data_IF_413839168263
#
_entry.id   IF_413839168263
#
_cell.length_a   1.000
_cell.length_b   1.000
_cell.length_c   1.000
_cell.angle_alpha   90.00
_cell.angle_beta   90.00
_cell.angle_gamma   90.00
#
_symmetry.space_group_name_H-M   'P 1'
#
loop_
_entity.id
_entity.type
_entity.pdbx_description
1 polymer ?
#
# COMPACT_ATOMS: atom_id res chain seq x y z
N UNK A 1 -2.17 -53.15 17.88
CA UNK A 1 -3.50 -54.82 17.26
C UNK A 1 -4.32 -54.59 17.73
N UNK A 2 -5.01 -53.55 16.84
CA UNK A 2 -6.89 -52.88 17.22
C UNK A 2 -7.68 -54.33 16.94
N UNK A 3 -8.91 -54.36 17.79
CA UNK A 3 -9.99 -54.90 17.54
C UNK A 3 -11.14 -54.01 17.52
N UNK A 4 -12.15 -55.00 16.51
CA UNK A 4 -13.47 -54.40 15.20
C UNK A 4 -14.44 -54.39 15.81
N UNK A 5 -15.18 -52.88 16.02
CA UNK A 5 -16.55 -53.33 15.77
C UNK A 5 -17.10 -52.16 15.20
N UNK A 6 -17.52 -51.29 14.02
CA UNK A 6 -19.10 -51.87 12.88
C UNK A 6 -20.17 -51.27 13.90
N UNK A 7 -20.71 -50.46 13.08
CA UNK A 7 -21.95 -50.12 14.05
C UNK A 7 -22.17 -49.14 12.54
N UNK A 8 -23.30 -50.06 12.19
CA UNK A 8 -24.47 -49.42 10.62
C UNK A 8 -25.37 -48.25 10.73
N UNK A 9 -25.64 -47.24 9.58
CA UNK A 9 -26.66 -46.23 9.75
C UNK A 9 -28.11 -46.78 9.28
N UNK A 10 -29.05 -45.88 9.35
CA UNK A 10 -30.68 -46.01 8.75
C UNK A 10 -31.48 -45.05 9.20
N UNK A 11 -31.93 -44.41 8.23
CA UNK A 11 -33.13 -43.69 8.70
C UNK A 11 -34.31 -42.77 7.55
N UNK A 12 -34.16 -42.39 6.39
CA UNK A 12 -35.68 -42.20 5.33
C UNK A 12 -36.70 -42.84 5.93
N UNK A 13 -37.80 -41.98 5.43
CA UNK A 13 -39.28 -42.88 5.05
C UNK A 13 -39.55 -42.82 3.60
N UNK A 14 -39.89 -43.13 2.79
CA UNK A 14 -40.87 -43.16 1.82
C UNK A 14 -42.10 -43.45 2.01
N UNK A 15 -42.94 -42.71 1.19
CA UNK A 15 -44.39 -42.90 0.35
C UNK A 15 -44.57 -41.95 -0.95
N UNK A 16 -44.03 -42.92 -1.95
CA UNK A 16 -45.34 -44.20 -2.37
C UNK A 16 -46.33 -42.61 -3.29
N UNK A 17 -46.20 -42.69 -4.73
CA UNK A 17 -46.82 -42.91 -6.30
C UNK A 17 -48.20 -42.17 -6.26
N UNK A 18 -48.21 -41.88 -8.04
CA UNK A 18 -49.20 -41.56 -8.47
C UNK A 18 -48.85 -41.39 -10.04
N UNK A 19 -49.47 -41.94 -10.68
CA UNK A 19 -49.67 -42.32 -12.00
C UNK A 19 -50.44 -41.48 -13.14
N UNK A 20 -49.57 -41.03 -14.49
CA UNK A 20 -50.19 -40.37 -15.22
C UNK A 20 -49.40 -40.38 -16.45
N UNK A 21 -49.98 -40.76 -17.96
CA UNK A 21 -49.44 -41.14 -18.79
C UNK A 21 -49.49 -40.35 -20.13
N UNK A 22 -48.32 -40.53 -20.86
CA UNK A 22 -47.95 -39.96 -22.04
C UNK A 22 -49.04 -40.17 -23.11
N UNK A 23 -48.87 -39.94 -24.72
CA UNK A 23 -47.99 -38.98 -25.42
C UNK A 23 -48.26 -37.96 -26.12
N UNK A 24 -47.53 -37.42 -27.06
CA UNK A 24 -47.69 -36.70 -28.62
C UNK A 24 -45.98 -36.25 -28.84
N UNK A 25 -45.66 -37.28 -29.59
CA UNK A 25 -44.37 -36.99 -30.37
C UNK A 25 -44.05 -35.35 -31.55
N UNK A 26 -42.91 -34.98 -31.32
CA UNK A 26 -42.21 -34.49 -32.28
C UNK A 26 -40.87 -34.64 -32.67
N UNK A 27 -40.16 -35.45 -33.42
CA UNK A 27 -39.18 -35.72 -33.63
C UNK A 27 -38.31 -34.59 -34.56
N UNK A 28 -37.28 -33.67 -34.22
CA UNK A 28 -36.37 -32.97 -35.03
C UNK A 28 -35.17 -33.96 -34.69
N UNK A 29 -34.55 -34.30 -36.13
CA UNK A 29 -33.12 -34.59 -35.89
C UNK A 29 -32.13 -33.32 -36.66
N UNK A 30 -31.30 -33.16 -35.30
CA UNK A 30 -30.13 -32.25 -35.46
C UNK A 30 -28.81 -32.90 -35.66
N UNK A 31 -28.18 -33.33 -36.83
CA UNK A 31 -27.11 -34.12 -37.27
C UNK A 31 -25.80 -33.72 -36.81
N UNK A 32 -25.40 -34.00 -35.57
CA UNK A 32 -23.95 -33.41 -35.22
C UNK A 32 -23.11 -33.72 -35.89
N UNK A 33 -22.10 -32.72 -36.74
CA UNK A 33 -20.84 -33.09 -37.50
C UNK A 33 -20.03 -32.85 -36.57
N UNK A 34 -18.73 -33.92 -36.90
CA UNK A 34 -17.62 -33.75 -36.29
C UNK A 34 -17.03 -32.95 -37.02
N UNK A 35 -16.21 -31.94 -36.33
CA UNK A 35 -14.91 -30.99 -36.39
C UNK A 35 -13.68 -32.16 -36.73
N UNK A 36 -13.11 -32.22 -37.34
CA UNK A 36 -11.59 -32.87 -37.46
C UNK A 36 -10.62 -31.67 -36.77
N UNK A 37 -10.13 -31.99 -35.97
CA UNK A 37 -9.49 -31.19 -34.65
C UNK A 37 -7.96 -31.45 -36.08
N UNK A 38 -7.20 -30.43 -36.72
CA UNK A 38 -5.90 -30.69 -37.44
C UNK A 38 -5.16 -30.00 -36.36
N UNK A 39 -4.14 -31.21 -36.03
CA UNK A 39 -2.42 -30.40 -35.54
C UNK A 39 -2.05 -29.45 -35.97
N UNK A 40 -1.49 -28.46 -34.86
CA UNK A 40 -0.68 -27.35 -35.63
C UNK A 40 0.35 -28.55 -35.81
N UNK A 41 1.31 -27.44 -37.04
CA UNK A 41 2.35 -27.85 -37.65
C UNK A 41 3.68 -27.14 -36.62
N UNK A 42 4.82 -28.10 -36.05
CA UNK A 42 5.98 -27.79 -35.75
C UNK A 42 6.51 -26.51 -36.63
N UNK A 43 7.12 -25.12 -35.80
CA UNK A 43 8.08 -24.56 -36.55
C UNK A 43 8.82 -24.48 -36.27
N UNK A 44 10.07 -24.98 -36.45
CA UNK A 44 11.73 -25.24 -36.52
C UNK A 44 11.84 -23.87 -36.28
N UNK A 45 12.35 -23.49 -34.89
CA UNK A 45 13.26 -22.35 -34.73
C UNK A 45 14.60 -22.35 -34.81
N UNK A 46 15.46 -22.13 -35.88
CA UNK A 46 16.66 -22.14 -36.34
C UNK A 46 17.41 -21.28 -35.31
N UNK A 47 17.79 -21.83 -34.35
CA UNK A 47 19.04 -20.50 -33.08
C UNK A 47 20.50 -20.41 -34.05
N UNK A 48 20.15 -19.44 -34.51
CA UNK A 48 21.64 -18.95 -34.64
C UNK A 48 22.69 -18.31 -33.67
N UNK A 49 23.99 -19.10 -33.43
CA UNK A 49 24.40 -18.26 -32.38
C UNK A 49 25.17 -17.21 -32.29
N UNK A 50 25.30 -16.74 -31.35
CA UNK A 50 25.61 -15.22 -30.74
C UNK A 50 27.05 -15.28 -31.43
N UNK A 51 27.16 -14.66 -32.23
CA UNK A 51 28.88 -14.03 -31.92
C UNK A 51 29.18 -13.26 -31.19
N UNK A 52 30.20 -13.00 -30.87
CA UNK A 52 30.65 -12.26 -29.40
C UNK A 52 31.00 -11.07 -29.83
N UNK A 53 30.58 -9.82 -29.70
CA UNK A 53 31.25 -8.70 -30.13
C UNK A 53 32.87 -8.57 -29.58
N UNK A 54 34.01 -8.30 -30.61
CA UNK A 54 35.32 -7.85 -30.52
C UNK A 54 35.43 -6.98 -29.77
N UNK A 55 36.34 -7.16 -28.64
CA UNK A 55 36.70 -6.18 -28.24
C UNK A 55 37.90 -5.12 -28.55
N UNK A 56 37.46 -3.75 -29.00
CA UNK A 56 38.55 -3.42 -29.85
C UNK A 56 39.52 -2.97 -28.30
N UNK A 57 41.01 -2.16 -28.54
CA UNK A 57 41.82 -1.98 -27.70
C UNK A 57 41.42 -0.77 -27.38
N UNK A 58 41.76 -0.01 -26.02
CA UNK A 58 41.60 1.02 -25.47
C UNK A 58 42.92 1.95 -25.62
N UNK A 59 42.83 2.80 -25.83
CA UNK A 59 44.02 3.60 -25.87
C UNK A 59 44.34 4.38 -24.36
N UNK A 60 45.14 4.07 -24.40
CA UNK A 60 45.56 4.49 -22.97
C UNK A 60 46.49 6.20 -22.76
N UNK A 61 45.82 7.12 -24.17
CA UNK A 61 46.41 8.57 -23.94
C UNK A 61 45.71 9.45 -24.47
N UNK A 62 44.31 9.40 -23.37
CA UNK A 62 43.16 10.68 -23.29
C UNK A 62 43.73 11.23 -21.76
N UNK A 63 44.51 12.11 -21.78
CA UNK A 63 45.53 12.72 -20.79
C UNK A 63 44.49 14.16 -20.77
N UNK A 64 43.31 14.39 -19.42
CA UNK A 64 42.57 15.37 -18.96
C UNK A 64 43.93 16.92 -19.70
N UNK A 65 42.88 17.93 -19.81
CA UNK A 65 43.30 19.09 -20.14
C UNK A 65 42.35 19.99 -19.07
N UNK A 66 43.08 20.36 -17.64
CA UNK A 66 42.68 21.61 -17.08
C UNK A 66 42.53 22.88 -17.78
N UNK A 67 42.18 23.70 -18.12
CA UNK A 67 42.30 24.76 -18.81
C UNK A 67 42.03 26.21 -18.04
N UNK A 68 42.30 27.34 -17.34
CA UNK A 68 42.27 27.90 -16.57
C UNK A 68 41.46 29.58 -16.31
N UNK A 69 40.31 29.95 -15.82
CA UNK A 69 40.45 31.21 -15.02
C UNK A 69 40.65 31.93 -15.76
N UNK A 70 39.29 33.07 -16.43
CA UNK A 70 39.11 34.56 -16.27
C UNK A 70 37.84 35.22 -16.11
N UNK A 71 38.18 36.20 -15.13
CA UNK A 71 37.15 36.94 -14.16
C UNK A 71 37.08 38.25 -15.72
N UNK A 72 35.91 38.78 -15.54
CA UNK A 72 35.41 40.39 -16.39
C UNK A 72 34.23 40.78 -15.96
N UNK A 73 34.05 41.68 -15.55
CA UNK A 73 32.87 42.57 -14.95
C UNK A 73 32.05 43.05 -16.25
N UNK A 74 30.58 43.10 -16.54
CA UNK A 74 30.42 44.24 -17.08
C UNK A 74 28.69 44.34 -16.49
N UNK A 75 28.28 45.55 -15.64
CA UNK A 75 27.12 46.26 -14.91
C UNK A 75 26.56 47.23 -16.40
N UNK A 76 25.41 46.85 -17.09
CA UNK A 76 24.17 47.78 -17.06
C UNK A 76 22.64 47.86 -16.75
N UNK A 77 22.89 49.38 -15.83
CA UNK A 77 21.41 49.94 -15.80
C UNK A 77 20.50 50.06 -16.72
N UNK A 78 19.30 49.58 -16.63
CA UNK A 78 18.14 50.83 -17.43
C UNK A 78 17.05 51.40 -16.72
N UNK A 79 17.19 52.45 -16.10
CA UNK A 79 16.18 53.26 -15.53
C UNK A 79 14.86 53.84 -16.59
N UNK A 80 14.13 54.59 -15.53
CA UNK A 80 13.00 54.77 -15.85
C UNK A 80 12.17 55.29 -17.29
N UNK A 81 11.05 55.53 -17.23
CA UNK A 81 9.98 56.35 -16.95
C UNK A 81 8.08 55.90 -16.39
N UNK A 82 8.32 56.15 -15.09
CA UNK A 82 6.96 57.43 -14.65
C UNK A 82 5.82 57.77 -15.36
N UNK A 83 4.84 57.96 -14.53
CA UNK A 83 3.47 59.04 -15.13
C UNK A 83 2.93 59.00 -13.34
N UNK A 84 2.54 59.78 -12.91
CA UNK A 84 2.19 60.44 -11.61
C UNK A 84 0.78 60.82 -12.07
N UNK A 85 -0.30 60.14 -10.55
CA UNK A 85 -1.31 60.00 -10.70
C UNK A 85 -1.98 60.58 -9.25
N UNK A 86 -1.80 62.27 -9.08
CA UNK A 86 -2.67 62.45 -8.15
C UNK A 86 -3.95 62.14 -7.90
N UNK A 87 -4.42 61.50 -6.88
CA UNK A 87 -5.82 61.24 -6.44
C UNK A 87 -5.96 61.55 -4.55
N UNK A 88 -6.34 62.24 -4.70
CA UNK A 88 -6.79 62.91 -3.06
C UNK A 88 -7.71 62.52 -2.50
N UNK A 89 -8.19 61.29 -2.00
CA UNK A 89 -9.41 61.16 -1.12
C UNK A 89 -9.25 60.83 0.60
N UNK A 90 -10.22 61.65 1.19
CA UNK A 90 -9.87 62.36 2.29
C UNK A 90 -10.63 61.31 3.28
N UNK A 91 -9.12 60.48 4.27
CA UNK A 91 -10.17 60.18 5.42
C UNK A 91 -10.65 60.77 6.36
N UNK A 92 -12.28 60.51 5.90
CA UNK A 92 -12.93 60.92 7.09
C UNK A 92 -12.70 59.92 8.55
N UNK A 93 -12.21 60.03 9.64
CA UNK A 93 -11.77 59.24 10.71
C UNK A 93 -13.39 60.07 11.35
N UNK A 94 -14.03 58.35 11.31
CA UNK A 94 -15.08 58.33 12.58
C UNK A 94 -14.74 58.07 13.65
N UNK A 95 -14.60 59.02 14.51
CA UNK A 95 -14.55 58.92 16.15
C UNK A 95 -15.67 57.86 16.61
N UNK A 96 -15.38 56.37 16.34
CA UNK A 96 -16.47 55.90 17.57
C UNK A 96 -16.06 55.98 19.03
N UNK A 97 -16.99 56.68 19.84
CA UNK A 97 -16.67 56.80 21.25
C UNK A 97 -16.50 55.13 21.78
N UNK A 98 -15.75 55.14 22.62
CA UNK A 98 -15.38 54.09 23.40
C UNK A 98 -16.26 54.48 24.44
N UNK A 99 -16.93 54.25 24.56
CA UNK A 99 -18.21 54.01 26.18
C UNK A 99 -17.65 52.52 26.46
N UNK A 100 -16.47 52.38 27.87
CA UNK A 100 -15.82 50.86 28.48
C UNK A 100 -16.71 51.41 29.81
N UNK A 101 -18.00 50.89 29.35
CA UNK A 101 -18.71 51.17 30.98
C UNK A 101 -18.46 49.78 31.72
N UNK A 102 -17.54 50.02 31.99
CA UNK A 102 -17.41 48.24 32.77
C UNK A 102 -17.84 48.57 34.17
N UNK A 103 -19.53 47.55 34.16
CA UNK A 103 -19.69 47.08 35.43
C UNK A 103 -19.10 45.92 35.77
N UNK A 104 -18.31 46.18 36.64
CA UNK A 104 -17.71 45.01 37.51
C UNK A 104 -18.52 44.84 38.72
N UNK A 105 -19.33 43.55 38.33
CA UNK A 105 -19.71 42.49 39.62
C UNK A 105 -18.64 42.15 39.93
N UNK A 106 -18.37 42.42 41.02
CA UNK A 106 -17.52 41.40 41.74
C UNK A 106 -18.25 40.51 42.44
N UNK A 107 -17.92 39.43 41.40
CA UNK A 107 -18.06 37.90 42.50
C UNK A 107 -18.15 37.32 42.94
N UNK A 108 -18.08 38.00 44.67
CA UNK A 108 -17.43 37.36 45.62
C UNK A 108 -18.35 36.53 46.19
N UNK A 109 -17.79 34.87 45.80
CA UNK A 109 -18.67 34.13 46.54
C UNK A 109 -17.46 33.50 47.21
N UNK A 110 -17.28 32.37 48.27
CA UNK A 110 -16.00 31.51 48.78
C UNK A 110 -15.69 30.61 47.38
N UNK A 111 -14.39 30.68 47.06
CA UNK A 111 -13.95 29.60 46.17
C UNK A 111 -13.94 27.94 46.87
N UNK A 112 -14.88 27.26 46.89
CA UNK A 112 -14.78 25.53 47.18
C UNK A 112 -13.81 25.40 46.53
N UNK A 113 -12.62 25.18 47.33
CA UNK A 113 -11.38 24.24 46.97
C UNK A 113 -12.21 22.83 46.16
N UNK A 114 -11.96 23.26 44.83
CA UNK A 114 -12.22 21.82 44.12
C UNK A 114 -10.94 20.78 44.27
N UNK A 115 -11.30 19.83 44.57
CA UNK A 115 -10.28 18.58 44.63
C UNK A 115 -9.02 18.73 43.79
N UNK A 116 -7.66 18.86 44.07
CA UNK A 116 -6.82 18.65 43.60
C UNK A 116 -7.10 18.15 41.61
N UNK A 117 -6.65 18.87 40.75
CA UNK A 117 -6.61 18.22 39.25
C UNK A 117 -5.63 16.69 39.86
N UNK A 118 -5.80 15.54 39.61
CA UNK A 118 -5.05 14.61 39.17
C UNK A 118 -4.60 14.71 37.79
N UNK A 119 -3.33 15.17 37.47
CA UNK A 119 -2.32 15.52 36.38
C UNK A 119 -2.34 13.49 36.22
N UNK A 120 -2.93 13.14 35.37
CA UNK A 120 -2.59 11.72 34.58
C UNK A 120 -1.66 12.09 33.83
N UNK A 121 -0.32 11.72 33.99
CA UNK A 121 0.93 11.96 33.48
C UNK A 121 0.36 11.21 32.01
N UNK A 122 1.17 11.12 30.91
CA UNK A 122 1.42 10.14 30.39
C UNK A 122 1.71 9.37 30.68
N UNK A 123 0.89 7.92 30.54
CA UNK A 123 1.23 6.60 30.98
C UNK A 123 1.82 6.22 29.47
N UNK A 124 3.04 6.38 29.81
CA UNK A 124 3.73 5.85 28.90
C UNK A 124 4.20 4.20 28.70
N UNK A 125 2.91 3.63 28.95
CA UNK A 125 2.75 2.35 28.71
C UNK A 125 2.52 2.15 27.34
N UNK A 126 3.62 1.75 26.14
CA UNK A 126 3.03 0.88 24.98
C UNK A 126 1.23 0.49 24.85
N UNK A 127 0.85 0.96 23.77
CA UNK A 127 -0.63 0.13 24.14
C UNK A 127 -0.02 -1.64 23.67
N UNK A 128 -1.32 -2.05 24.28
CA UNK A 128 -0.89 -3.74 24.15
C UNK A 128 -0.85 -4.21 22.33
N UNK A 129 -0.19 -4.86 22.19
CA UNK A 129 -0.62 -4.96 20.83
C UNK A 129 -2.06 -5.77 20.37
N UNK A 130 -1.92 -5.44 19.43
CA UNK A 130 -3.37 -5.18 18.69
C UNK A 130 -4.09 -6.66 18.63
N UNK A 131 -5.47 -6.57 19.20
CA UNK A 131 -5.58 -8.65 19.48
C UNK A 131 -5.42 -9.24 17.51
N UNK A 132 -6.07 -9.98 17.82
CA UNK A 132 -6.01 -11.14 16.44
C UNK A 132 -7.34 -10.38 15.40
N UNK A 133 -7.14 -9.70 13.98
CA UNK A 133 -8.02 -9.38 13.28
C UNK A 133 -8.21 -7.80 13.59
N UNK A 134 -7.40 -7.06 14.58
CA UNK A 134 -7.77 -5.93 14.80
C UNK A 134 -6.56 -4.67 13.85
N UNK A 135 -6.22 -5.26 13.06
CA UNK A 135 -5.11 -4.35 12.04
C UNK A 135 -6.05 -4.60 10.61
N UNK A 136 -6.40 -2.71 10.44
CA UNK A 136 -7.03 -3.04 9.14
C UNK A 136 -6.46 -3.97 7.97
N UNK A 137 -6.65 -4.16 7.19
CA UNK A 137 -6.75 -4.96 5.97
C UNK A 137 -6.28 -3.92 4.86
N UNK A 138 -4.65 -3.80 4.37
CA UNK A 138 -4.28 -2.99 3.83
C UNK A 138 -4.58 -2.78 2.47
N UNK A 139 -5.62 -3.62 2.04
CA UNK A 139 -5.59 -3.43 0.63
C UNK A 139 -6.95 -3.28 0.52
N UNK A 140 -7.66 -2.58 -0.07
CA UNK A 140 -9.57 -2.70 -0.24
C UNK A 140 -9.70 -3.52 -1.47
N UNK A 141 -10.66 -4.08 -1.41
CA UNK A 141 -10.68 -5.92 -2.26
C UNK A 141 -12.25 -6.04 -1.98
N UNK A 142 -12.61 -6.14 -3.78
CA UNK A 142 -13.98 -6.53 -3.92
C UNK A 142 -14.34 -7.90 -3.90
N UNK A 143 -15.29 -7.97 -4.06
CA UNK A 143 -15.81 -9.64 -4.50
C UNK A 143 -15.16 -10.24 -5.68
N UNK A 144 -15.05 -9.49 -6.50
CA UNK A 144 -14.40 -10.30 -7.87
C UNK A 144 -12.95 -9.78 -8.41
N UNK A 145 -12.16 -9.35 -7.09
CA UNK A 145 -10.89 -8.92 -7.28
C UNK A 145 -9.81 -10.78 -6.45
N UNK A 146 -8.75 -11.04 -7.34
CA UNK A 146 -8.21 -11.67 -6.25
C UNK A 146 -7.16 -10.86 -5.36
N UNK A 147 -7.67 -11.68 -4.28
CA UNK A 147 -6.24 -11.17 -2.82
C UNK A 147 -6.36 -12.85 -2.28
N UNK A 148 -5.31 -12.65 -2.19
CA UNK A 148 -4.79 -13.98 -1.05
C UNK A 148 -3.50 -13.76 0.11
N UNK A 149 -3.26 -13.84 1.35
CA UNK A 149 -2.73 -13.40 2.35
C UNK A 149 -1.65 -14.65 2.61
N UNK A 150 -0.31 -14.85 2.67
CA UNK A 150 0.80 -16.27 2.60
C UNK A 150 1.12 -15.75 4.20
N UNK A 151 0.91 -16.61 5.08
CA UNK A 151 1.45 -16.60 6.00
C UNK A 151 3.10 -17.15 6.10
N UNK A 152 3.49 -16.27 5.87
CA UNK A 152 4.85 -16.30 5.47
C UNK A 152 6.00 -15.48 6.55
N UNK A 153 6.22 -15.08 7.64
CA UNK A 153 6.28 -14.38 8.18
C UNK A 153 7.88 -15.20 9.13
N UNK A 154 9.14 -14.51 9.18
CA UNK A 154 10.12 -15.49 9.80
C UNK A 154 10.47 -16.25 8.33
N UNK A 155 10.24 -16.76 7.25
CA UNK A 155 10.67 -17.29 5.83
C UNK A 155 12.12 -16.66 5.24
N UNK A 156 12.70 -17.89 5.34
CA UNK A 156 13.83 -17.95 4.61
C UNK A 156 13.79 -16.61 3.07
N UNK A 157 14.53 -15.99 3.17
CA UNK A 157 14.99 -15.00 2.57
C UNK A 157 16.85 -14.77 2.05
N UNK A 158 16.65 -14.97 0.94
CA UNK A 158 18.49 -14.99 0.19
C UNK A 158 19.09 -15.81 0.49
N UNK A 159 20.04 -15.93 -0.55
CA UNK A 159 20.97 -17.38 -0.61
C UNK A 159 21.06 -17.97 1.10
N UNK A 160 21.13 -19.19 1.44
CA UNK A 160 21.49 -20.23 2.06
C UNK A 160 20.72 -19.57 3.60
N UNK A 161 19.13 -18.48 3.42
CA UNK A 161 18.71 -17.89 4.55
C UNK A 161 19.46 -16.91 5.76
N UNK A 162 20.24 -15.82 4.48
CA UNK A 162 20.44 -14.94 5.02
C UNK A 162 20.13 -14.03 5.74
N UNK A 163 18.57 -13.35 5.35
CA UNK A 163 17.67 -12.74 5.84
C UNK A 163 16.18 -13.61 6.03
N UNK A 164 15.51 -13.06 7.24
CA UNK A 164 14.19 -13.85 7.29
C UNK A 164 13.34 -12.60 7.07
N UNK A 165 12.54 -13.03 6.29
CA UNK A 165 11.20 -12.57 5.72
C UNK A 165 10.16 -11.91 7.37
N UNK A 166 10.29 -10.13 7.13
CA UNK A 166 9.95 -9.12 8.21
C UNK A 166 8.68 -8.71 8.30
N UNK A 167 7.40 -9.70 7.23
CA UNK A 167 6.23 -9.43 7.18
C UNK A 167 5.40 -10.13 6.53
N UNK A 168 4.35 -9.97 6.20
CA UNK A 168 3.60 -10.80 5.07
C UNK A 168 3.56 -10.51 3.68
N UNK A 169 3.69 -11.40 2.57
CA UNK A 169 3.11 -10.94 1.26
C UNK A 169 1.26 -11.32 1.02
N UNK A 170 0.83 -9.89 0.43
CA UNK A 170 -0.69 -10.18 0.15
C UNK A 170 -0.19 -10.32 -1.18
N UNK A 171 -0.74 -11.54 -2.04
CA UNK A 171 -0.93 -11.06 -3.39
C UNK A 171 -2.34 -10.09 -3.34
N UNK A 172 -2.82 -9.55 -4.90
CA UNK A 172 -3.76 -9.07 -4.74
C UNK A 172 -3.69 -8.58 -6.17
N UNK A 173 -4.30 -8.12 -6.97
CA UNK A 173 -4.55 -7.38 -9.02
C UNK A 173 -3.67 -5.96 -8.57
N UNK A 174 -3.37 -5.79 -9.92
CA UNK A 174 -2.43 -5.02 -9.77
C UNK A 174 -3.32 -3.68 -9.54
N UNK A 175 -2.76 -2.62 -8.96
CA UNK A 175 -3.57 -1.64 -9.22
C UNK A 175 -4.88 -1.29 -7.81
N UNK A 176 -4.83 -1.95 -7.04
CA UNK A 176 -5.95 -2.45 -6.27
C UNK A 176 -5.34 -1.42 -4.72
N UNK A 177 -6.07 -0.48 -4.15
CA UNK A 177 -5.63 0.13 -3.32
C UNK A 177 -4.89 0.00 -2.40
N UNK A 178 -4.17 0.48 -1.84
CA UNK A 178 -3.54 0.29 -0.54
C UNK A 178 -3.64 1.42 0.51
N UNK A 179 -4.03 1.15 1.42
CA UNK A 179 -4.41 1.96 2.24
C UNK A 179 -3.88 1.63 3.40
N UNK A 180 -3.84 3.24 4.35
CA UNK A 180 -2.89 3.12 5.80
C UNK A 180 -3.74 2.34 6.91
N UNK A 181 -3.00 1.73 7.39
CA UNK A 181 -4.06 0.72 8.61
C UNK A 181 -3.90 1.69 10.50
N UNK A 182 -3.74 3.17 10.00
CA UNK A 182 -3.56 3.78 11.21
C UNK A 182 -3.26 5.20 10.57
N UNK A 183 -3.34 6.24 11.30
CA UNK A 183 -3.27 7.72 12.01
C UNK A 183 -1.86 7.97 11.79
N UNK A 184 -1.54 8.47 11.00
CA UNK A 184 0.18 8.78 11.18
C UNK A 184 0.68 9.62 10.43
N UNK A 185 2.21 9.54 10.31
CA UNK A 185 2.85 10.45 9.21
C UNK A 185 4.11 9.20 8.61
N UNK A 186 4.41 9.60 6.90
CA UNK A 186 4.88 9.00 6.11
C UNK A 186 6.34 9.31 6.72
N UNK A 187 6.93 8.95 7.26
CA UNK A 187 8.50 8.77 7.21
C UNK A 187 9.85 8.79 6.36
N UNK A 188 8.95 7.77 5.26
CA UNK A 188 10.00 7.23 4.13
C UNK A 188 9.16 6.59 2.83
N UNK A 189 9.92 7.40 1.80
CA UNK A 189 9.20 7.11 0.68
C UNK A 189 10.51 6.17 -0.08
N UNK A 190 10.30 5.63 -1.02
CA UNK A 190 10.58 4.03 -1.48
C UNK A 190 10.35 4.89 -3.23
N UNK A 191 10.82 4.65 -4.02
CA UNK A 191 11.00 5.14 -5.00
C UNK A 191 11.81 4.24 -5.99
N UNK A 192 10.98 2.97 -7.19
CA UNK A 192 12.16 2.30 -7.75
C UNK A 192 12.80 2.72 -8.83
N UNK A 193 14.18 3.18 -8.62
CA UNK A 193 15.18 3.44 -10.14
C UNK A 193 15.17 2.56 -11.56
N UNK A 194 14.04 1.47 -11.53
CA UNK A 194 14.25 0.52 -12.49
C UNK A 194 15.57 -0.62 -12.13
N UNK A 195 16.48 -0.29 -11.36
CA UNK A 195 17.00 -1.55 -10.81
C UNK A 195 16.79 -2.75 -10.10
N UNK A 196 15.25 -3.73 -10.80
CA UNK A 196 14.96 -4.65 -9.81
C UNK A 196 15.53 -4.94 -8.59
N UNK A 197 15.53 -4.26 -7.50
CA UNK A 197 16.10 -4.56 -6.24
C UNK A 197 15.28 -4.15 -5.38
N UNK A 198 15.49 -4.72 -4.19
CA UNK A 198 14.81 -4.04 -2.66
C UNK A 198 13.50 -4.02 -3.12
N UNK A 199 13.36 -2.77 -2.34
CA UNK A 199 11.75 -2.62 -1.96
C UNK A 199 10.75 -2.11 -3.13
N UNK A 200 11.03 -1.66 -4.43
CA UNK A 200 11.15 -0.92 -5.44
C UNK A 200 10.35 0.04 -4.72
N UNK A 201 8.83 0.78 -5.31
CA UNK A 201 7.84 1.88 -4.67
C UNK A 201 7.26 1.31 -3.55
N UNK A 202 7.29 2.04 -2.43
CA UNK A 202 7.08 1.94 -0.99
C UNK A 202 6.97 3.09 -0.75
N UNK A 203 6.44 3.04 0.80
CA UNK A 203 6.23 3.79 2.14
C UNK A 203 6.47 3.29 3.64
N UNK A 204 6.90 4.20 4.09
CA UNK A 204 7.28 3.68 5.56
C UNK A 204 6.49 4.70 5.76
N UNK A 205 5.28 4.36 7.39
CA UNK A 205 4.48 4.73 7.99
C UNK A 205 4.70 4.92 9.42
N UNK A 206 4.93 6.16 10.11
CA UNK A 206 5.10 5.70 11.93
C UNK A 206 3.68 6.42 12.20
N UNK A 207 2.72 5.68 13.36
CA UNK A 207 1.70 6.17 13.48
C UNK A 207 1.90 6.93 14.82
N UNK A 208 0.27 7.70 15.57
CA UNK A 208 0.88 8.43 16.76
C UNK A 208 1.19 7.51 17.78
N UNK A 209 1.28 6.35 17.98
CA UNK A 209 1.47 5.31 18.92
C UNK A 209 3.39 4.83 18.81
N UNK A 210 3.95 4.83 17.81
CA UNK A 210 4.89 4.65 17.26
C UNK A 210 5.12 3.53 16.61
N UNK A 211 4.03 2.74 16.47
CA UNK A 211 4.24 1.66 15.35
C UNK A 211 4.79 1.79 14.03
N UNK A 212 5.47 1.40 13.60
CA UNK A 212 6.67 1.58 12.10
C UNK A 212 5.27 0.54 11.14
N UNK A 213 4.99 0.61 9.92
CA UNK A 213 4.69 0.20 9.06
C UNK A 213 5.04 0.02 7.73
N UNK A 214 5.25 -0.69 6.69
CA UNK A 214 5.80 -0.92 5.49
C UNK A 214 5.26 -1.21 4.76
N UNK A 215 5.29 -0.71 3.48
CA UNK A 215 4.38 -0.68 2.44
C UNK A 215 5.76 -1.15 0.88
N UNK A 216 6.05 -2.21 0.63
CA UNK A 216 6.46 -2.58 -0.45
C UNK A 216 6.05 -3.28 -1.67
N UNK A 217 7.16 -3.13 -3.41
CA UNK A 217 6.48 -3.60 -3.88
C UNK A 217 5.21 -2.98 -4.80
N UNK A 218 5.23 -1.57 -4.20
CA UNK A 218 3.97 -0.82 -5.08
C UNK A 218 4.12 -0.90 -6.29
N UNK A 219 3.14 -0.44 -7.02
CA UNK A 219 3.02 -0.02 -8.47
C UNK A 219 3.10 1.44 -8.66
N UNK A 220 2.54 2.23 -7.33
CA UNK A 220 2.61 3.67 -7.57
C UNK A 220 2.51 4.27 -6.36
N UNK A 221 3.02 5.03 -5.80
CA UNK A 221 2.15 5.87 -4.57
C UNK A 221 1.15 6.80 -5.31
N UNK A 222 -0.06 7.19 -4.18
CA UNK A 222 -0.97 8.03 -4.03
C UNK A 222 -0.63 9.54 -4.33
N UNK A 223 -1.59 10.24 -5.22
CA UNK A 223 -0.67 11.40 -5.97
C UNK A 223 -0.45 12.58 -4.77
N UNK A 224 0.19 13.16 -4.84
CA UNK A 224 0.23 14.59 -3.73
C UNK A 224 0.42 14.28 -2.57
N UNK A 225 1.28 12.82 -1.83
CA UNK A 225 1.77 12.56 -0.87
C UNK A 225 2.76 12.30 -1.15
N UNK A 226 3.73 13.12 -0.37
CA UNK A 226 5.29 13.15 -0.28
C UNK A 226 6.17 12.84 1.50
N UNK A 227 6.89 12.67 1.76
CA UNK A 227 7.57 12.37 2.96
C UNK A 227 7.19 13.80 4.07
N UNK A 228 6.87 13.31 5.58
CA UNK A 228 6.26 14.41 6.11
C UNK A 228 5.07 14.44 6.30
N UNK A 229 4.18 13.89 5.14
CA UNK A 229 2.80 14.40 5.02
C UNK A 229 1.97 13.37 6.22
N UNK A 230 1.17 13.82 6.69
CA UNK A 230 0.09 12.65 7.61
C UNK A 230 -1.10 12.34 6.82
N UNK A 231 -1.33 11.41 7.29
CA UNK A 231 -2.44 10.01 6.70
C UNK A 231 -3.17 9.82 7.62
N UNK A 232 -4.56 9.85 7.21
CA UNK A 232 -5.52 9.08 8.31
C UNK A 232 -5.69 8.00 8.25
N UNK A 233 -6.18 6.92 9.35
CA UNK A 233 -6.75 5.54 9.12
C UNK A 233 -7.61 5.55 7.71
N UNK A 234 -7.22 4.47 7.14
CA UNK A 234 -7.67 3.82 5.85
C UNK A 234 -7.86 4.83 4.83
N UNK A 235 -6.89 5.85 4.36
CA UNK A 235 -6.01 6.60 3.63
C UNK A 235 -5.89 6.15 2.48
N UNK A 236 -6.10 6.33 1.29
CA UNK A 236 -5.56 5.71 0.48
C UNK A 236 -3.90 6.03 -0.04
N UNK A 237 -2.71 5.31 0.36
CA UNK A 237 -1.39 6.13 0.45
C UNK A 237 -0.82 5.03 -0.90
N UNK A 238 -1.20 4.39 -2.16
CA UNK A 238 -0.88 3.87 -3.34
C UNK A 238 -1.12 2.44 -3.94
N UNK A 239 -0.59 1.99 -5.00
CA UNK A 239 -1.55 0.96 -5.40
C UNK A 239 -0.83 -0.28 -5.03
N UNK A 240 -0.85 -1.47 -5.66
CA UNK A 240 -0.71 -3.01 -5.40
C UNK A 240 -0.06 -3.03 -6.45
N UNK A 241 1.45 -3.49 -6.67
CA UNK A 241 2.56 -4.04 -8.00
C UNK A 241 3.47 -4.40 -8.05
N UNK A 242 4.49 -4.86 -8.55
CA UNK A 242 5.22 -5.82 -8.50
C UNK A 242 6.70 -5.42 -8.71
N UNK A 243 7.16 -4.04 -8.26
CA UNK A 243 8.38 -3.45 -8.38
C UNK A 243 9.21 -4.00 -7.32
N UNK A 244 10.85 -3.48 -7.45
CA UNK A 244 12.01 -3.84 -6.45
C UNK A 244 12.22 -5.86 -7.05
N UNK A 245 12.70 -6.31 -5.79
CA UNK A 245 12.58 -7.57 -5.29
C UNK A 245 11.54 -8.29 -5.49
N UNK A 246 10.23 -8.49 -5.81
CA UNK A 246 8.96 -8.59 -5.54
C UNK A 246 8.74 -10.41 -5.67
N UNK A 247 10.19 -11.10 -6.03
CA UNK A 247 9.65 -12.89 -7.09
C UNK A 247 10.20 -12.58 -8.35
N UNK A 248 9.65 -13.54 -8.54
CA UNK A 248 9.97 -13.93 -10.13
C UNK A 248 8.96 -12.98 -11.03
N UNK A 249 9.75 -12.09 -12.31
CA UNK A 249 9.49 -11.31 -13.07
C UNK A 249 8.70 -11.88 -14.03
N UNK A 250 7.68 -12.97 -13.99
CA UNK A 250 6.82 -13.27 -14.88
C UNK A 250 5.78 -12.65 -14.93
N UNK A 251 5.42 -11.18 -14.14
CA UNK A 251 4.54 -10.13 -14.28
C UNK A 251 3.15 -10.83 -13.58
N UNK A 252 2.75 -11.81 -13.13
CA UNK A 252 2.04 -12.56 -12.49
C UNK A 252 2.15 -12.40 -10.69
N UNK A 253 2.96 -11.78 -10.53
CA UNK A 253 3.30 -11.94 -9.05
C UNK A 253 3.21 -10.36 -8.56
N UNK A 254 1.73 -9.53 -8.95
CA UNK A 254 1.51 -8.96 -8.04
C UNK A 254 1.03 -9.05 -6.78
N UNK A 255 1.46 -7.92 -5.64
CA UNK A 255 1.39 -8.22 -4.44
C UNK A 255 2.06 -6.76 -3.16
N UNK A 256 1.48 -6.61 -2.13
CA UNK A 256 2.27 -5.84 -1.06
C UNK A 256 2.56 -6.54 -0.41
N UNK A 257 3.97 -6.40 -0.05
CA UNK A 257 4.99 -6.83 0.93
C UNK A 257 4.57 -5.75 1.98
N UNK A 258 3.88 -6.21 3.25
CA UNK A 258 3.65 -5.70 4.60
C UNK A 258 4.15 -5.94 5.67
N UNK A 259 4.76 -5.27 6.12
CA UNK A 259 5.29 -5.09 8.05
C UNK A 259 4.56 -4.36 8.58
N UNK A 260 4.25 -5.07 9.77
CA UNK A 260 4.14 -4.29 11.03
C UNK A 260 5.39 -4.56 12.00
N UNK A 261 5.58 -3.20 12.92
CA UNK A 261 6.94 -3.05 13.31
C UNK A 261 6.22 -2.21 14.50
N UNK A 262 5.94 -2.42 15.52
CA UNK A 262 5.75 -1.58 17.41
C UNK A 262 7.28 -2.09 17.54
N UNK A 263 7.58 -0.97 18.50
CA UNK A 263 8.78 -0.35 18.35
C UNK A 263 10.10 -0.25 17.41
N UNK A 264 9.36 -0.18 15.98
CA UNK A 264 10.34 -0.57 15.18
C UNK A 264 10.94 -1.86 14.82
N UNK A 265 10.40 -2.57 15.57
CA UNK A 265 10.68 -4.11 15.61
C UNK A 265 9.95 -5.66 14.50
N UNK A 266 10.35 -6.22 13.88
CA UNK A 266 9.18 -6.73 13.30
C UNK A 266 8.40 -7.44 13.83
N UNK A 267 7.21 -7.75 13.71
CA UNK A 267 6.62 -8.50 14.49
C UNK A 267 5.33 -9.11 13.13
N UNK A 268 5.08 -10.47 13.94
CA UNK A 268 3.91 -10.98 12.72
C UNK A 268 2.79 -10.56 12.60
N UNK A 269 2.13 -9.78 11.35
CA UNK A 269 1.05 -9.70 11.23
C UNK A 269 0.14 -10.51 10.30
N UNK A 270 0.14 -11.63 10.54
CA UNK A 270 -0.26 -12.31 10.24
C UNK A 270 -2.01 -12.58 10.60
N UNK A 271 -1.51 -12.91 12.05
CA UNK A 271 -2.72 -13.33 12.92
C UNK A 271 -3.84 -11.75 12.98
N UNK A 272 -3.46 -10.94 13.07
CA UNK A 272 -3.70 -9.48 13.39
C UNK A 272 -4.23 -8.92 12.58
N UNK A 273 -4.32 -9.45 11.26
CA UNK A 273 -5.14 -8.60 10.28
C UNK A 273 -6.43 -9.17 10.18
N UNK A 274 -7.29 -7.84 9.82
CA UNK A 274 -8.51 -7.91 9.64
C UNK A 274 -9.32 -9.09 8.71
N UNK A 275 -10.13 -10.13 8.84
CA UNK A 275 -10.73 -10.93 8.14
C UNK A 275 -11.74 -10.04 7.53
N UNK A 276 -11.10 -10.26 5.82
CA UNK A 276 -12.11 -9.48 5.13
C UNK A 276 -12.56 -10.83 4.35
N UNK A 277 -13.86 -10.84 4.25
CA UNK A 277 -14.81 -11.89 3.47
C UNK A 277 -13.99 -12.31 2.26
N UNK A 278 -13.67 -11.15 1.26
CA UNK A 278 -13.52 -11.18 -0.06
C UNK A 278 -11.74 -11.86 -0.07
N UNK A 279 -11.23 -11.81 0.66
CA UNK A 279 -9.78 -12.28 1.34
C UNK A 279 -9.36 -13.60 1.36
N UNK A 280 -8.49 -14.83 0.95
CA UNK A 280 -7.85 -15.82 1.35
C UNK A 280 -7.07 -15.49 2.17
N UNK A 281 -6.82 -16.41 3.38
CA UNK A 281 -5.86 -16.56 4.73
C UNK A 281 -5.43 -17.83 4.00
N UNK A 282 -4.03 -18.34 4.02
CA UNK A 282 -3.68 -19.54 3.87
C UNK A 282 -2.44 -19.50 5.25
N UNK A 283 -2.49 -20.37 6.25
CA UNK A 283 -1.81 -20.68 6.86
C UNK A 283 -0.87 -22.19 6.32
#
# INVERSE_FOLDING_TARGET
MPNTALGAPCGLPVHLAGLGASPTSMDVLGTLRRRRVTRPSESVVTVHPLVPPREEPVDPNTTASAGRRSEQATTRRHLLAAAVGVGVTTVIARAVDAQAGTVLTAISGPATALSPAQRIGPVDVPPDPPAEGEILFPIEVGPDDYCYVIDGFGDCRGTSCSRSHAGVDILADRGLTIRAPASGELTHQYVDSGETWGAGHGWTLRDDSGVVWKFFHMDRHADGLEVGNRVSFGQTIGFVGNTGTSGVPTGTNHHLHFEYRPGNVPADPFPLLERDPDVVFES
#
